data_IF_360911851794
#
_entry.id   IF_360911851794
#
_cell.length_a   1.000
_cell.length_b   1.000
_cell.length_c   1.000
_cell.angle_alpha   90.00
_cell.angle_beta   90.00
_cell.angle_gamma   90.00
#
_symmetry.space_group_name_H-M   'P 1'
#
loop_
_entity.id
_entity.type
_entity.pdbx_description
1 polymer ?
#
# COMPACT_ATOMS: atom_id res chain seq x y z
N UNK A 1 -35.76 -38.91 -12.18
CA UNK A 1 -35.48 -37.95 -12.80
C UNK A 1 -35.66 -37.13 -11.89
N UNK A 2 -34.20 -35.97 -11.81
CA UNK A 2 -33.88 -34.95 -10.74
C UNK A 2 -32.76 -35.49 -9.73
N UNK A 3 -31.34 -35.28 -10.50
CA UNK A 3 -30.39 -35.74 -9.75
C UNK A 3 -30.33 -33.81 -9.49
N UNK A 4 -30.07 -33.58 -7.79
CA UNK A 4 -29.46 -32.32 -7.97
C UNK A 4 -28.17 -32.41 -7.96
N UNK A 5 -27.33 -31.44 -8.38
CA UNK A 5 -25.95 -31.33 -8.87
C UNK A 5 -25.80 -30.30 -7.56
N UNK A 6 -24.98 -30.49 -7.11
CA UNK A 6 -24.31 -29.64 -5.87
C UNK A 6 -23.40 -28.78 -6.73
N UNK A 7 -23.52 -27.50 -6.57
CA UNK A 7 -23.04 -26.20 -6.72
C UNK A 7 -21.71 -26.56 -5.94
N UNK A 8 -20.93 -26.81 -6.07
CA UNK A 8 -19.45 -26.54 -5.44
C UNK A 8 -19.17 -25.24 -5.36
N UNK A 9 -19.30 -24.30 -4.79
CA UNK A 9 -18.66 -23.18 -4.35
C UNK A 9 -17.28 -23.00 -4.42
N UNK A 10 -16.60 -23.04 -5.21
CA UNK A 10 -15.03 -23.22 -5.28
C UNK A 10 -14.66 -21.74 -5.14
N UNK A 11 -14.63 -21.71 -3.69
CA UNK A 11 -13.62 -20.13 -3.09
C UNK A 11 -12.76 -20.46 -3.68
N UNK A 12 -11.88 -20.01 -4.59
CA UNK A 12 -10.24 -20.29 -4.89
C UNK A 12 -9.69 -20.08 -3.20
N UNK A 13 -9.72 -21.40 -2.67
CA UNK A 13 -8.80 -21.53 -1.56
C UNK A 13 -6.93 -21.04 -1.78
N UNK A 14 -7.59 -19.90 -1.75
CA UNK A 14 -5.59 -19.29 -1.72
C UNK A 14 -5.22 -19.82 -0.93
N UNK A 15 -3.55 -20.46 -0.74
CA UNK A 15 -3.48 -20.85 1.03
C UNK A 15 -2.87 -19.82 1.44
N UNK A 16 -2.78 -20.12 2.76
CA UNK A 16 -2.38 -18.33 3.58
C UNK A 16 -1.37 -18.06 3.09
N UNK A 17 0.02 -18.98 2.39
CA UNK A 17 1.35 -18.99 2.43
C UNK A 17 1.18 -18.46 0.90
N UNK A 18 0.56 -18.80 -0.01
CA UNK A 18 0.16 -17.86 -1.68
C UNK A 18 -0.20 -16.47 -1.18
N UNK A 19 -1.16 -16.16 -0.59
CA UNK A 19 -1.09 -14.62 0.00
C UNK A 19 -0.48 -14.35 1.04
N UNK A 20 0.17 -14.71 1.71
CA UNK A 20 1.52 -13.90 2.69
C UNK A 20 2.58 -13.50 1.96
N UNK A 21 2.65 -14.66 0.52
CA UNK A 21 3.66 -14.00 -0.57
C UNK A 21 3.28 -12.91 -1.07
N UNK A 22 2.07 -12.72 -2.12
CA UNK A 22 1.04 -11.35 -2.76
C UNK A 22 1.56 -10.59 -1.66
N UNK A 23 0.92 -10.41 -0.42
CA UNK A 23 0.86 -9.73 0.82
C UNK A 23 2.39 -9.03 0.71
N UNK A 24 3.39 -9.53 0.80
CA UNK A 24 4.99 -9.05 0.61
C UNK A 24 4.90 -8.54 -0.80
N UNK A 25 4.89 -9.01 -1.76
CA UNK A 25 5.14 -8.41 -2.84
C UNK A 25 4.53 -7.30 -3.27
N UNK A 26 2.99 -7.09 -3.03
CA UNK A 26 2.49 -5.51 -2.72
C UNK A 26 2.36 -4.58 -1.81
N UNK A 27 3.36 -5.03 -0.67
CA UNK A 27 4.19 -4.10 0.17
C UNK A 27 5.46 -3.28 -0.75
N UNK A 28 5.91 -4.16 -0.77
CA UNK A 28 7.59 -4.10 -1.77
C UNK A 28 7.01 -3.24 -2.93
N UNK A 29 6.48 -3.35 -3.70
CA UNK A 29 5.67 -3.32 -5.03
C UNK A 29 4.79 -1.59 -4.71
N UNK A 30 4.55 -0.99 -3.70
CA UNK A 30 4.15 0.12 -2.89
C UNK A 30 5.33 1.13 -2.45
N UNK A 31 6.54 0.31 -1.93
CA UNK A 31 7.08 1.28 -1.22
C UNK A 31 8.14 2.04 -2.55
N UNK A 32 8.35 1.37 -3.43
CA UNK A 32 9.39 2.10 -4.46
C UNK A 32 8.39 3.12 -4.98
N UNK A 33 7.57 3.13 -5.09
CA UNK A 33 6.72 4.35 -5.99
C UNK A 33 6.51 5.64 -5.01
N UNK A 34 6.18 5.24 -3.70
CA UNK A 34 5.80 5.81 -2.85
C UNK A 34 6.82 6.54 -2.37
N UNK A 35 8.15 5.89 -2.14
CA UNK A 35 9.64 6.47 -2.14
C UNK A 35 9.97 7.62 -3.20
N UNK A 36 9.71 7.16 -4.45
CA UNK A 36 9.47 8.25 -5.40
C UNK A 36 8.93 9.25 -5.30
N UNK A 37 7.58 9.27 -4.90
CA UNK A 37 6.25 10.58 -4.72
C UNK A 37 6.86 11.43 -3.44
N UNK A 38 8.05 10.93 -2.56
CA UNK A 38 8.15 11.49 -1.54
C UNK A 38 9.24 12.46 -1.86
N UNK A 39 10.05 11.64 -3.06
CA UNK A 39 11.52 12.55 -3.33
C UNK A 39 11.39 13.90 -4.12
N UNK A 40 10.01 13.32 -4.83
CA UNK A 40 9.72 14.35 -5.89
C UNK A 40 8.92 15.26 -5.39
N UNK A 41 8.26 15.15 -4.47
CA UNK A 41 7.76 16.52 -3.26
C UNK A 41 8.63 16.84 -2.42
N UNK A 42 9.41 16.48 -1.98
CA UNK A 42 10.63 16.94 -1.62
C UNK A 42 11.95 17.82 -2.43
N UNK A 43 12.15 17.71 -3.52
CA UNK A 43 12.81 18.44 -4.40
C UNK A 43 11.73 19.49 -5.17
N UNK A 44 10.18 19.50 -5.25
CA UNK A 44 9.51 20.69 -5.46
C UNK A 44 9.12 21.22 -4.67
N UNK A 45 9.26 20.88 -3.32
CA UNK A 45 9.39 22.06 -2.23
C UNK A 45 10.79 22.85 -2.67
N UNK A 46 11.83 22.08 -1.99
CA UNK A 46 12.87 22.86 -2.81
C UNK A 46 12.85 24.00 -4.25
N UNK A 47 12.60 23.39 -5.14
CA UNK A 47 12.58 24.55 -6.59
C UNK A 47 11.59 24.96 -6.28
N UNK A 48 10.08 25.00 -5.64
CA UNK A 48 9.44 26.51 -4.74
C UNK A 48 9.56 27.27 -4.16
N UNK A 49 10.57 26.78 -3.41
CA UNK A 49 11.48 27.78 -2.16
C UNK A 49 12.13 28.99 -3.19
N UNK A 50 13.27 27.90 -4.11
CA UNK A 50 14.17 28.34 -5.00
C UNK A 50 13.92 29.63 -5.97
N UNK A 51 12.37 29.33 -6.40
CA UNK A 51 11.53 30.31 -7.56
C UNK A 51 10.93 31.23 -6.75
N UNK A 52 11.17 31.43 -5.32
CA UNK A 52 9.95 32.27 -4.62
C UNK A 52 8.59 32.03 -4.86
N UNK A 53 7.95 30.52 -4.97
CA UNK A 53 6.46 30.40 -5.48
C UNK A 53 5.96 29.33 -4.49
N UNK A 54 6.78 29.70 -2.88
CA UNK A 54 6.10 28.65 -2.25
C UNK A 54 4.83 28.82 -1.95
N UNK A 55 4.49 30.21 -1.56
CA UNK A 55 2.71 29.81 -0.89
C UNK A 55 1.84 29.62 -1.78
N UNK A 56 2.03 29.36 -3.17
CA UNK A 56 1.14 28.70 -3.81
C UNK A 56 0.96 27.12 -3.80
N UNK A 57 1.83 26.51 -3.64
CA UNK A 57 2.91 25.00 -3.79
C UNK A 57 2.85 24.66 -2.20
N UNK A 58 2.70 25.50 -1.48
CA UNK A 58 3.36 24.89 0.34
C UNK A 58 2.04 23.98 1.03
N UNK A 59 0.60 24.33 0.13
CA UNK A 59 -0.35 23.67 0.81
C UNK A 59 -0.40 22.19 0.15
N UNK A 60 -0.30 21.79 -1.36
CA UNK A 60 -0.62 20.98 -2.42
C UNK A 60 0.82 20.26 -1.89
N UNK A 61 1.57 20.60 -1.51
CA UNK A 61 3.00 19.76 -1.63
C UNK A 61 2.57 18.98 -0.09
N UNK A 62 2.22 19.30 0.58
CA UNK A 62 2.17 19.10 2.16
C UNK A 62 1.05 18.24 1.79
N UNK A 63 -0.29 18.29 1.24
CA UNK A 63 -1.25 17.37 1.24
C UNK A 63 -0.55 16.27 0.51
N UNK A 64 0.54 16.07 -0.57
CA UNK A 64 0.80 15.05 -1.36
C UNK A 64 1.50 13.81 -0.32
N UNK A 65 2.88 15.17 0.44
CA UNK A 65 3.43 14.32 1.53
C UNK A 65 2.57 13.63 2.64
N UNK A 66 1.78 14.21 2.73
CA UNK A 66 1.09 13.57 3.76
C UNK A 66 -0.04 12.49 3.54
N UNK A 67 -0.01 12.70 2.08
CA UNK A 67 -1.22 11.80 1.72
C UNK A 67 -0.06 9.99 1.56
N UNK A 68 1.00 10.31 0.81
CA UNK A 68 2.64 9.26 1.28
C UNK A 68 2.35 8.81 2.30
N UNK A 69 2.85 9.56 3.25
CA UNK A 69 2.98 9.27 4.61
C UNK A 69 1.84 8.15 5.43
N UNK A 70 0.67 8.43 5.01
CA UNK A 70 -0.68 7.73 5.59
C UNK A 70 -0.58 6.64 4.56
N UNK A 71 -0.10 6.60 3.36
CA UNK A 71 -0.42 5.07 2.44
C UNK A 71 1.09 4.31 2.88
N UNK A 72 2.14 4.69 3.16
CA UNK A 72 3.00 3.91 3.60
C UNK A 72 2.61 3.34 5.47
N UNK A 73 2.56 4.13 6.10
CA UNK A 73 1.69 3.34 7.09
C UNK A 73 0.56 2.98 6.94
N UNK A 74 -0.33 2.67 6.27
CA UNK A 74 -1.19 1.43 6.09
C UNK A 74 -0.77 0.38 4.93
N UNK A 75 0.77 0.67 4.85
CA UNK A 75 1.19 -0.63 3.88
C UNK A 75 1.93 -1.07 4.54
N UNK A 76 2.50 -0.69 6.00
CA UNK A 76 3.10 -0.94 6.97
C UNK A 76 2.65 -2.09 7.67
N UNK A 77 1.28 -1.63 8.39
CA UNK A 77 -0.09 -1.99 8.79
C UNK A 77 -0.36 -3.86 8.46
N UNK A 78 -0.33 -3.56 7.25
CA UNK A 78 -0.39 -4.88 6.38
C UNK A 78 -0.23 -6.21 6.62
N UNK A 79 1.60 -5.74 6.70
CA UNK A 79 2.54 -6.97 7.01
C UNK A 79 2.43 -7.33 8.66
N UNK A 80 2.23 -6.12 9.56
CA UNK A 80 1.62 -6.52 10.74
C UNK A 80 0.76 -7.34 11.16
N UNK A 81 -0.45 -7.13 10.10
CA UNK A 81 -1.56 -8.16 10.10
C UNK A 81 -1.35 -9.48 9.65
N UNK A 82 -0.24 -9.18 8.80
CA UNK A 82 0.08 -10.79 7.78
C UNK A 82 0.87 -11.23 9.11
N UNK A 83 1.96 -10.25 9.59
CA UNK A 83 2.51 -11.36 11.10
C UNK A 83 1.82 -11.91 12.13
N UNK A 84 1.08 -11.43 12.54
CA UNK A 84 -0.07 -11.54 13.63
C UNK A 84 -1.33 -13.13 12.87
N UNK A 85 -1.47 -12.72 11.79
CA UNK A 85 -1.78 -13.76 11.25
C UNK A 85 -0.94 -14.76 11.09
N UNK A 86 -0.12 -15.11 11.08
CA UNK A 86 0.84 -16.33 10.88
C UNK A 86 1.27 -17.04 12.32
N UNK A 87 1.16 -15.86 13.45
CA UNK A 87 1.06 -16.80 14.67
C UNK A 87 -0.13 -17.60 15.45
N UNK A 88 -0.93 -16.71 14.70
CA UNK A 88 -2.38 -16.96 14.77
C UNK A 88 -2.86 -18.64 14.28
N UNK A 89 -2.01 -19.17 13.48
CA UNK A 89 -2.52 -20.11 12.77
C UNK A 89 -1.15 -21.25 12.70
N UNK A 90 -0.23 -21.16 13.56
CA UNK A 90 0.52 -22.03 14.42
C UNK A 90 0.41 -22.50 15.71
#
# INVERSE_FOLDING_TARGET
>A
MHTQKQEKSVTPSISTKALQAELSNLHHRMNNPLAVISGNVQLLKELAKALSVGEDLEGPLTDIASAVDQLAAGTEQLILLRELLQRTSE
#
